data_IF_624905517754
#
_entry.id   IF_624905517754
#
_cell.length_a   1.000
_cell.length_b   1.000
_cell.length_c   1.000
_cell.angle_alpha   90.00
_cell.angle_beta   90.00
_cell.angle_gamma   90.00
#
_symmetry.space_group_name_H-M   'P 1'
#
loop_
_entity.id
_entity.type
_entity.pdbx_description
1 polymer ?
#
# COMPACT_ATOMS: atom_id res chain seq x y z
N UNK A 1 -10.04 11.82 1.52
CA UNK A 1 -9.41 12.61 0.60
C UNK A 1 -7.98 13.11 1.58
N UNK A 2 -6.85 13.33 1.34
CA UNK A 2 -5.74 13.78 2.57
C UNK A 2 -6.13 14.76 3.63
N UNK A 3 -6.16 16.01 3.05
CA UNK A 3 -6.62 17.25 4.11
C UNK A 3 -5.29 17.34 4.74
N UNK A 4 -5.53 17.96 6.20
CA UNK A 4 -3.94 18.32 6.52
C UNK A 4 -3.56 16.90 7.33
N UNK A 5 -3.90 15.88 7.10
CA UNK A 5 -3.28 14.44 7.49
C UNK A 5 -2.27 14.30 6.86
N UNK A 6 -1.27 13.87 7.74
CA UNK A 6 0.35 13.78 6.92
C UNK A 6 0.67 11.97 7.00
N UNK A 7 1.46 12.00 5.80
CA UNK A 7 1.71 10.50 6.21
C UNK A 7 3.04 9.85 6.97
N UNK A 8 2.86 9.14 7.59
CA UNK A 8 3.60 8.43 9.17
C UNK A 8 4.35 7.14 8.34
N UNK A 9 3.76 6.72 7.69
CA UNK A 9 4.54 5.29 6.95
C UNK A 9 4.05 4.46 5.71
N UNK A 10 4.90 4.32 5.01
CA UNK A 10 5.01 3.67 3.39
C UNK A 10 5.03 2.59 3.23
N UNK A 11 4.47 1.29 2.53
CA UNK A 11 4.55 0.32 1.57
C UNK A 11 4.34 0.21 0.59
N UNK A 12 4.62 -1.18 -0.16
CA UNK A 12 4.21 -1.38 -1.33
C UNK A 12 4.80 -2.89 -1.80
N UNK A 13 2.83 -3.39 -2.02
CA UNK A 13 2.84 -4.84 -2.63
C UNK A 13 3.12 -4.57 -3.77
N UNK A 14 3.69 -5.91 -4.31
CA UNK A 14 3.45 -6.31 -5.75
C UNK A 14 3.42 -7.44 -6.40
N UNK A 15 2.29 -7.07 -7.18
CA UNK A 15 2.04 -8.72 -7.62
C UNK A 15 2.76 -8.88 -9.29
N UNK A 16 2.22 -10.10 -9.65
CA UNK A 16 2.63 -10.43 -11.28
C UNK A 16 1.78 -9.37 -12.33
N UNK A 17 0.57 -8.77 -11.40
CA UNK A 17 -0.55 -8.10 -12.38
C UNK A 17 -0.69 -6.99 -11.74
N UNK A 18 -0.67 -6.29 -10.44
CA UNK A 18 -0.66 -5.60 -10.43
C UNK A 18 0.64 -4.76 -9.19
N UNK A 19 0.83 -3.32 -8.35
CA UNK A 19 1.67 -2.84 -7.33
C UNK A 19 0.64 -2.06 -6.82
N UNK A 20 0.26 -2.66 -5.55
CA UNK A 20 -0.32 -1.59 -4.76
C UNK A 20 0.90 -0.84 -3.55
N UNK A 21 -0.26 0.46 -3.52
CA UNK A 21 0.86 1.16 -2.25
C UNK A 21 -0.28 1.54 -1.31
N UNK A 22 0.45 0.83 -0.04
CA UNK A 22 0.00 1.32 1.41
C UNK A 22 0.69 2.75 1.83
N UNK A 23 -0.33 3.63 2.29
CA UNK A 23 0.50 5.09 3.10
C UNK A 23 -0.50 5.04 4.20
N UNK A 24 0.21 5.32 5.35
CA UNK A 24 -0.94 4.77 6.67
C UNK A 24 -0.45 6.70 6.67
N UNK A 25 -1.83 7.24 7.39
CA UNK A 25 -1.74 8.33 7.84
C UNK A 25 -1.60 8.29 9.79
N UNK A 26 -1.54 10.32 9.92
CA UNK A 26 -1.32 10.44 11.11
C UNK A 26 -2.67 9.86 12.37
N UNK A 27 -3.99 9.89 11.56
CA UNK A 27 -5.08 9.49 12.28
C UNK A 27 -5.41 7.89 12.24
N UNK A 28 -4.22 6.99 11.70
CA UNK A 28 -4.32 5.66 11.65
C UNK A 28 -4.59 4.49 10.43
N UNK A 29 -4.98 5.59 9.68
CA UNK A 29 -5.56 5.28 8.54
C UNK A 29 -5.05 5.30 7.34
N UNK A 30 -5.28 3.95 6.56
CA UNK A 30 -4.29 3.61 5.15
C UNK A 30 -4.84 4.10 4.10
N UNK A 31 -3.82 4.85 3.24
CA UNK A 31 -4.73 4.72 1.79
C UNK A 31 -3.72 3.77 0.68
N UNK A 32 -4.85 2.90 0.33
CA UNK A 32 -4.65 1.85 -0.78
C UNK A 32 -5.04 2.67 -1.93
N UNK A 33 -3.60 2.42 -2.88
CA UNK A 33 -3.57 2.34 -3.97
C UNK A 33 -3.20 1.30 -4.84
N UNK A 34 -4.18 0.93 -6.04
CA UNK A 34 -3.58 -0.37 -6.85
C UNK A 34 -3.33 0.47 -8.30
N UNK A 35 -2.72 -0.13 -8.53
CA UNK A 35 -2.00 0.03 -9.88
C UNK A 35 -1.33 -0.95 -10.58
N UNK A 36 -2.34 -1.04 -11.93
CA UNK A 36 -2.04 -1.96 -12.91
C UNK A 36 -0.61 -2.07 -13.50
N UNK A 37 0.02 -3.57 -13.60
CA UNK A 37 1.51 -3.46 -13.98
C UNK A 37 1.52 -3.25 -15.10
N UNK A 38 1.94 -2.88 -16.30
CA UNK A 38 1.62 -2.77 -17.73
C UNK A 38 2.53 -3.71 -18.42
N UNK A 39 1.23 -4.31 -19.24
CA UNK A 39 1.96 -5.46 -20.32
C UNK A 39 2.68 -4.50 -21.45
N UNK A 40 2.07 -4.03 -21.92
CA UNK A 40 2.58 -2.67 -22.60
C UNK A 40 1.93 -1.57 -22.68
N UNK A 41 3.03 -0.46 -22.47
CA UNK A 41 2.53 0.78 -22.20
C UNK A 41 1.29 1.79 -21.14
N UNK A 42 1.01 2.46 -20.95
CA UNK A 42 0.59 3.65 -19.91
C UNK A 42 0.00 2.53 -18.68
N UNK A 43 0.85 2.96 -17.63
CA UNK A 43 0.01 2.73 -16.11
C UNK A 43 -1.58 2.87 -15.78
N UNK A 44 -2.83 1.69 -15.47
CA UNK A 44 -3.57 1.98 -15.30
C UNK A 44 -3.97 2.09 -13.76
N UNK A 45 -4.64 2.96 -13.11
CA UNK A 45 -4.69 3.35 -12.12
C UNK A 45 -6.49 1.98 -12.20
N UNK A 46 -6.33 1.56 -10.88
CA UNK A 46 -7.41 0.29 -10.60
C UNK A 46 -8.31 0.76 -9.57
N UNK A 47 -7.85 1.19 -8.18
CA UNK A 47 -8.65 1.68 -7.34
C UNK A 47 -7.64 2.48 -6.51
N UNK A 48 -8.47 3.17 -5.58
CA UNK A 48 -8.11 4.19 -4.79
C UNK A 48 -8.95 3.99 -3.08
N UNK A 49 -8.27 3.74 -2.62
CA UNK A 49 -9.69 3.71 -1.03
C UNK A 49 -8.70 3.97 0.04
N UNK A 50 -9.56 4.67 1.21
CA UNK A 50 -9.25 4.79 2.94
C UNK A 50 -9.52 3.18 3.20
N UNK A 51 -8.74 2.91 4.09
CA UNK A 51 -8.55 1.57 4.43
C UNK A 51 -8.78 2.08 6.32
N UNK A 52 -9.48 1.04 6.96
CA UNK A 52 -9.61 1.19 8.19
C UNK A 52 -9.00 -0.07 8.97
N UNK A 53 -8.47 -1.01 8.10
CA UNK A 53 -7.05 -1.61 9.01
C UNK A 53 -5.51 -1.40 8.94
N UNK A 54 -5.17 -1.49 10.41
CA UNK A 54 -3.75 -1.33 10.82
C UNK A 54 -2.81 -1.58 9.73
N UNK A 55 -1.83 -0.97 9.01
CA UNK A 55 -0.89 -0.79 8.25
C UNK A 55 -0.63 -1.99 8.27
N UNK A 56 0.01 -2.78 9.37
CA UNK A 56 0.76 -3.99 9.51
C UNK A 56 0.00 -5.47 8.55
N UNK A 57 -1.43 -4.91 9.40
CA UNK A 57 -2.58 -5.97 8.81
C UNK A 57 -2.66 -5.83 7.16
N UNK A 58 -2.50 -4.93 6.91
CA UNK A 58 -2.75 -4.93 5.44
C UNK A 58 -1.44 -5.27 4.59
N UNK A 59 -0.20 -5.07 5.56
CA UNK A 59 1.46 -5.48 4.63
C UNK A 59 1.14 -7.24 4.76
N UNK A 60 0.66 -7.48 6.17
CA UNK A 60 0.56 -9.13 6.32
C UNK A 60 -0.25 -9.83 5.27
N UNK A 61 -1.46 -9.22 5.13
CA UNK A 61 -2.65 -9.43 3.96
C UNK A 61 -2.31 -9.91 3.10
N UNK A 62 -1.43 -8.66 2.06
CA UNK A 62 -0.82 -9.05 0.59
C UNK A 62 0.21 -10.11 0.68
N UNK A 63 1.27 -9.72 1.87
CA UNK A 63 2.33 -10.87 2.18
C UNK A 63 1.59 -12.70 1.69
N UNK A 64 0.50 -12.62 2.56
CA UNK A 64 -0.27 -13.93 2.73
C UNK A 64 -0.94 -14.35 1.08
N UNK A 65 -1.13 -13.38 0.42
CA UNK A 65 -1.55 -12.84 -0.96
C UNK A 65 -0.67 -13.69 -2.00
N UNK A 66 0.27 -14.05 -1.79
CA UNK A 66 1.86 -13.87 -2.49
C UNK A 66 1.93 -12.40 -2.96
N UNK A 67 2.13 -12.02 -2.82
CA UNK A 67 3.00 -10.21 -3.31
C UNK A 67 4.05 -9.91 -2.15
N UNK A 68 5.24 -9.62 -3.46
CA UNK A 68 6.21 -9.51 -2.77
C UNK A 68 5.67 -8.09 -1.96
N UNK A 69 5.99 -7.90 -0.56
CA UNK A 69 6.18 -6.69 0.19
C UNK A 69 7.58 -5.52 0.71
N UNK A 70 7.00 -4.50 0.31
CA UNK A 70 8.36 -3.74 1.01
C UNK A 70 7.68 -2.43 1.66
N UNK A 71 8.40 -2.47 3.07
CA UNK A 71 8.15 -1.33 3.75
C UNK A 71 9.41 -1.09 4.29
N UNK A 72 9.99 0.62 4.35
CA UNK A 72 11.51 0.47 5.05
C UNK A 72 10.79 0.65 6.39
N UNK A 73 9.86 1.01 6.69
CA UNK A 73 9.80 1.04 8.31
C UNK A 73 9.00 -0.37 8.77
N UNK A 74 9.28 -1.20 8.35
CA UNK A 74 8.98 -2.83 9.14
C UNK A 74 10.15 -3.55 9.60
N UNK A 75 11.65 -2.65 9.27
CA UNK A 75 12.66 -3.46 10.07
C UNK A 75 13.11 -2.25 11.21
N UNK A 76 12.52 -1.01 11.40
CA UNK A 76 12.76 -0.07 12.23
C UNK A 76 11.97 -0.56 13.58
N UNK A 77 11.91 -1.49 13.45
CA UNK A 77 11.30 -2.62 14.75
C UNK A 77 12.01 -3.08 15.71
N UNK A 78 12.94 -2.03 16.46
CA UNK A 78 14.41 -2.66 17.41
C UNK A 78 13.48 -1.92 18.64
#
# INVERSE_FOLDING_TARGET
MMGDRKMTRRGTAKTESCTIFLWELDDGKVIELIRDTPISGTHCFRSVKERGEPFETLLNYYERGHARVFSPNRFMAA
#
